data_IF_391164963623
#
_entry.id   IF_391164963623
#
_cell.length_a   1.000
_cell.length_b   1.000
_cell.length_c   1.000
_cell.angle_alpha   90.00
_cell.angle_beta   90.00
_cell.angle_gamma   90.00
#
_symmetry.space_group_name_H-M   'P 1'
#
loop_
_entity.id
_entity.type
_entity.pdbx_description
1 polymer ?
#
# COMPACT_ATOMS: atom_id res chain seq x y z
N UNK A 1 -17.57 15.13 -58.68
CA UNK A 1 -19.14 14.24 -57.87
C UNK A 1 -19.13 15.19 -57.27
N UNK A 2 -20.58 15.80 -56.56
CA UNK A 2 -20.96 16.53 -56.04
C UNK A 2 -21.61 16.82 -54.74
N UNK A 3 -20.74 18.23 -53.52
CA UNK A 3 -21.12 17.44 -52.38
C UNK A 3 -22.54 17.60 -52.10
N UNK A 4 -23.31 17.35 -52.56
CA UNK A 4 -25.13 17.51 -52.47
C UNK A 4 -25.39 15.86 -52.17
N UNK A 5 -24.82 14.99 -51.94
CA UNK A 5 -25.38 13.27 -51.70
C UNK A 5 -24.90 13.40 -50.43
N UNK A 6 -24.33 13.58 -49.66
CA UNK A 6 -23.90 13.25 -47.90
C UNK A 6 -24.70 14.17 -47.13
N UNK A 7 -26.00 14.82 -47.37
CA UNK A 7 -26.90 15.32 -46.65
C UNK A 7 -28.26 14.43 -46.42
N UNK A 8 -28.47 13.78 -47.26
CA UNK A 8 -30.06 13.23 -47.09
C UNK A 8 -30.31 11.82 -46.51
N UNK A 9 -29.19 11.39 -46.01
CA UNK A 9 -28.77 9.27 -45.08
C UNK A 9 -29.25 9.99 -43.65
N UNK A 10 -28.98 11.29 -42.97
CA UNK A 10 -29.25 11.45 -41.32
C UNK A 10 -30.58 11.92 -41.10
N UNK A 11 -31.69 11.41 -41.50
CA UNK A 11 -32.77 11.88 -40.91
C UNK A 11 -34.43 10.68 -41.38
N UNK A 12 -33.46 9.49 -40.76
CA UNK A 12 -34.33 8.65 -40.83
C UNK A 12 -34.22 7.18 -40.17
N UNK A 13 -33.94 7.94 -38.54
CA UNK A 13 -34.24 7.15 -37.20
C UNK A 13 -34.28 7.80 -36.27
N UNK A 14 -35.27 8.37 -36.19
CA UNK A 14 -36.01 8.88 -34.67
C UNK A 14 -37.45 9.48 -34.63
N UNK A 15 -38.57 8.10 -35.11
CA UNK A 15 -39.83 8.12 -34.84
C UNK A 15 -40.29 6.33 -34.30
N UNK A 16 -39.97 5.79 -33.85
CA UNK A 16 -40.76 4.19 -33.36
C UNK A 16 -39.99 4.31 -31.53
N UNK A 17 -40.91 4.80 -30.84
CA UNK A 17 -40.26 4.03 -29.51
C UNK A 17 -41.42 5.49 -28.22
N UNK A 18 -42.68 5.58 -28.60
CA UNK A 18 -43.62 5.87 -27.68
C UNK A 18 -44.79 4.52 -27.83
N UNK A 19 -45.42 3.94 -26.99
CA UNK A 19 -46.37 2.82 -26.69
C UNK A 19 -45.93 1.75 -25.69
N UNK A 20 -46.13 2.06 -24.27
CA UNK A 20 -47.30 0.86 -23.65
C UNK A 20 -46.45 1.15 -22.23
N UNK A 21 -47.52 1.90 -21.93
CA UNK A 21 -48.67 2.38 -20.26
C UNK A 21 -49.75 2.29 -20.47
N UNK A 22 -50.12 0.98 -19.82
CA UNK A 22 -50.94 0.66 -19.27
C UNK A 22 -51.82 -0.64 -19.08
N UNK A 23 -51.77 -0.79 -17.84
CA UNK A 23 -52.46 -2.60 -16.94
C UNK A 23 -51.62 -3.06 -16.69
N UNK A 24 -52.21 -3.47 -15.31
CA UNK A 24 -53.09 -3.38 -14.51
C UNK A 24 -52.39 -3.37 -12.89
N UNK A 25 -53.61 -2.83 -12.02
CA UNK A 25 -53.75 -2.91 -10.55
C UNK A 25 -54.10 -4.50 -10.14
N UNK A 26 -53.53 -5.04 -9.08
CA UNK A 26 -53.88 -6.05 -8.72
C UNK A 26 -53.11 -6.61 -7.28
N UNK A 27 -53.80 -5.94 -6.11
CA UNK A 27 -53.86 -6.62 -4.65
C UNK A 27 -53.18 -7.04 -4.17
N UNK A 28 -52.10 -7.70 -3.37
CA UNK A 28 -51.92 -8.79 -2.24
C UNK A 28 -50.34 -8.74 -1.80
N UNK A 29 -51.10 -7.91 -0.43
CA UNK A 29 -50.13 -8.63 0.83
C UNK A 29 -48.32 -8.75 0.91
N UNK A 30 -47.72 -8.01 1.71
CA UNK A 30 -46.72 -8.02 2.59
C UNK A 30 -45.85 -8.75 2.00
N UNK A 31 -44.56 -8.88 1.68
CA UNK A 31 -43.44 -9.51 1.51
C UNK A 31 -42.47 -8.34 1.50
N UNK A 32 -41.89 -7.74 2.32
CA UNK A 32 -40.79 -7.05 2.65
C UNK A 32 -39.62 -7.09 1.82
N UNK A 33 -39.49 -7.26 0.26
CA UNK A 33 -38.76 -7.61 -0.41
C UNK A 33 -37.78 -6.41 -0.47
N UNK A 34 -36.32 -5.65 -0.13
CA UNK A 34 -35.50 -5.38 0.41
C UNK A 34 -35.64 -4.40 -1.01
N UNK A 35 -35.53 -2.95 -1.59
CA UNK A 35 -35.51 -1.88 -2.64
C UNK A 35 -34.38 -2.61 -3.20
N UNK A 36 -34.97 -3.35 -4.45
CA UNK A 36 -33.96 -3.33 -5.41
C UNK A 36 -33.74 -2.23 -6.37
N UNK A 37 -32.21 -1.69 -5.79
CA UNK A 37 -31.77 -0.92 -6.71
C UNK A 37 -31.29 -0.94 -8.09
N UNK A 38 -30.48 -0.27 -8.62
CA UNK A 38 -30.04 -0.41 -10.36
C UNK A 38 -28.98 -1.38 -9.58
N UNK A 39 -28.69 -2.39 -10.95
CA UNK A 39 -27.37 -3.46 -10.93
C UNK A 39 -26.19 -2.43 -10.74
N UNK A 40 -25.19 -2.81 -10.31
CA UNK A 40 -23.83 -1.88 -10.31
C UNK A 40 -22.88 -2.84 -10.09
N UNK A 41 -22.28 -2.57 -11.14
CA UNK A 41 -20.65 -3.42 -11.20
C UNK A 41 -19.91 -2.26 -10.59
N UNK A 42 -18.66 -2.77 -9.44
CA UNK A 42 -17.40 -1.80 -8.83
C UNK A 42 -16.38 -2.41 -9.40
N UNK A 43 -15.51 -2.23 -9.90
CA UNK A 43 -14.09 -2.18 -10.30
C UNK A 43 -13.62 -1.50 -9.60
N UNK A 44 -12.82 -3.02 -8.57
CA UNK A 44 -11.54 -2.82 -7.41
C UNK A 44 -10.32 -3.34 -7.58
N UNK A 45 -9.19 -2.46 -7.21
CA UNK A 45 -8.13 -2.90 -7.39
C UNK A 45 -7.00 -2.75 -6.60
N UNK A 46 -6.63 -3.50 -6.19
CA UNK A 46 -5.36 -3.81 -4.88
C UNK A 46 -4.24 -4.29 -5.34
N UNK A 47 -3.08 -4.13 -4.18
CA UNK A 47 -2.08 -5.16 -4.65
C UNK A 47 -1.94 -6.30 -3.24
N UNK A 48 -1.34 -6.78 -3.41
CA UNK A 48 -0.96 -8.22 -2.28
C UNK A 48 -0.13 -9.30 -3.21
N UNK A 49 -0.27 -10.43 -2.00
CA UNK A 49 0.72 -11.57 -2.60
C UNK A 49 -0.84 -12.71 -2.78
N UNK A 50 -1.15 -13.86 -3.24
CA UNK A 50 -2.56 -14.91 -3.55
C UNK A 50 -3.06 -14.84 -2.31
N UNK A 51 -2.43 -15.30 -0.50
CA UNK A 51 -3.17 -15.06 0.13
C UNK A 51 -4.36 -14.14 0.35
N UNK A 52 -3.51 -12.69 -0.10
CA UNK A 52 -4.30 -11.25 0.17
C UNK A 52 -5.29 -11.28 -0.66
N UNK A 53 -4.80 -11.75 -1.83
CA UNK A 53 -6.16 -11.95 -3.33
C UNK A 53 -7.17 -13.32 -2.93
N UNK A 54 -6.83 -14.11 -1.98
CA UNK A 54 -7.97 -15.07 -1.93
C UNK A 54 -9.05 -14.99 -1.14
N UNK A 55 -8.33 -14.04 0.34
CA UNK A 55 -9.41 -13.12 1.20
C UNK A 55 -9.89 -12.27 0.77
N UNK A 56 -9.86 -11.12 -0.20
CA UNK A 56 -10.09 -10.45 -0.67
C UNK A 56 -11.23 -10.53 -1.56
N UNK A 57 -11.01 -11.59 -2.40
CA UNK A 57 -12.30 -12.23 -3.00
C UNK A 57 -13.08 -12.48 -2.71
N UNK A 58 -12.90 -13.27 -1.28
CA UNK A 58 -14.03 -14.02 -0.33
C UNK A 58 -15.15 -12.85 0.78
N UNK A 59 -14.54 -11.64 0.77
CA UNK A 59 -14.87 -10.05 1.30
C UNK A 59 -15.94 -10.20 0.09
N UNK A 60 -15.29 -9.78 -1.06
CA UNK A 60 -15.97 -9.51 -2.53
C UNK A 60 -17.50 -9.95 -2.59
N UNK A 61 -17.18 -11.20 -2.44
CA UNK A 61 -18.44 -12.69 -3.08
C UNK A 61 -19.55 -12.04 -1.14
N UNK A 62 -18.92 -12.17 -0.23
CA UNK A 62 -19.63 -12.24 0.90
C UNK A 62 -20.80 -10.59 0.59
N UNK A 63 -19.85 -9.78 0.67
CA UNK A 63 -21.02 -8.37 0.21
C UNK A 63 -21.89 -8.72 -1.09
N UNK A 64 -21.46 -9.22 -1.91
CA UNK A 64 -22.58 -9.51 -3.08
C UNK A 64 -23.38 -10.63 -3.01
N UNK A 65 -23.05 -11.37 -1.94
CA UNK A 65 -24.26 -11.71 -1.21
C UNK A 65 -24.95 -11.47 -0.36
N UNK A 66 -24.69 -10.47 0.20
CA UNK A 66 -25.53 -9.79 0.99
C UNK A 66 -26.59 -8.55 0.54
N UNK A 67 -25.62 -7.82 -0.97
CA UNK A 67 -26.13 -7.54 -1.96
C UNK A 67 -26.27 -7.62 -3.24
N UNK A 68 -27.12 -8.16 -3.52
CA UNK A 68 -26.91 -8.79 -5.05
C UNK A 68 -26.74 -8.08 -6.16
N UNK A 69 -27.56 -7.02 -6.10
CA UNK A 69 -27.66 -6.08 -7.10
C UNK A 69 -26.29 -5.27 -7.63
N UNK A 70 -25.05 -5.56 -6.38
CA UNK A 70 -23.90 -5.38 -6.55
C UNK A 70 -23.03 -6.20 -6.38
N UNK A 71 -22.12 -5.83 -7.47
CA UNK A 71 -20.91 -6.98 -8.11
C UNK A 71 -19.83 -5.88 -8.60
N UNK A 72 -18.68 -7.11 -8.17
CA UNK A 72 -17.28 -6.27 -8.38
C UNK A 72 -16.46 -7.08 -9.73
N UNK A 73 -15.79 -6.30 -10.49
CA UNK A 73 -14.75 -6.68 -11.10
C UNK A 73 -13.50 -6.21 -10.12
N UNK A 74 -12.83 -7.47 -9.81
CA UNK A 74 -11.85 -7.39 -9.24
C UNK A 74 -10.71 -7.82 -9.82
N UNK A 75 -9.56 -6.86 -9.68
CA UNK A 75 -8.41 -6.51 -10.42
C UNK A 75 -7.04 -6.47 -9.49
N UNK A 76 -6.79 -7.55 -8.93
CA UNK A 76 -5.64 -8.04 -8.12
C UNK A 76 -4.09 -7.65 -8.80
N UNK A 77 -3.61 -7.10 -8.39
CA UNK A 77 -2.07 -7.02 -8.73
C UNK A 77 -0.85 -7.45 -7.86
N UNK A 78 0.82 -7.89 -7.69
CA UNK A 78 1.36 -7.30 -7.36
C UNK A 78 1.89 -5.96 -7.08
N UNK A 79 3.06 -6.01 -5.81
CA UNK A 79 3.28 -4.33 -5.81
C UNK A 79 3.78 -3.68 -6.59
N UNK A 80 5.12 -4.41 -7.33
CA UNK A 80 5.72 -4.53 -8.30
C UNK A 80 4.47 -3.98 -9.43
N UNK A 81 4.77 -2.71 -10.38
CA UNK A 81 4.35 -1.94 -11.75
C UNK A 81 2.55 -1.63 -10.94
N UNK A 82 2.26 -1.85 -9.68
CA UNK A 82 1.02 -1.33 -9.47
C UNK A 82 0.97 0.17 -9.72
N UNK A 83 1.65 0.74 -9.04
CA UNK A 83 1.22 2.38 -9.18
C UNK A 83 1.87 3.00 -10.99
N UNK A 84 2.59 2.01 -11.79
CA UNK A 84 2.86 2.34 -12.74
C UNK A 84 1.79 2.60 -13.38
N UNK A 85 0.83 1.19 -13.53
CA UNK A 85 -0.20 0.89 -14.13
C UNK A 85 -1.62 2.01 -13.39
N UNK A 86 -1.67 2.20 -12.31
CA UNK A 86 -2.19 3.25 -11.91
C UNK A 86 -2.44 4.80 -12.44
N UNK A 87 -1.08 5.04 -12.45
CA UNK A 87 -0.65 6.36 -13.38
C UNK A 87 -1.27 6.31 -14.29
N UNK A 88 -0.83 5.22 -15.42
CA UNK A 88 -1.15 5.19 -16.45
C UNK A 88 -2.77 5.41 -16.67
N UNK A 89 -3.47 4.77 -15.86
CA UNK A 89 -5.08 4.66 -15.64
C UNK A 89 -5.58 6.23 -15.69
N UNK A 90 -4.63 6.82 -14.61
CA UNK A 90 -5.43 7.95 -13.65
C UNK A 90 -5.19 9.18 -15.32
N UNK A 91 -3.91 8.95 -15.99
CA UNK A 91 -3.45 10.04 -16.89
C UNK A 91 -4.63 9.84 -17.70
N UNK A 92 -5.43 8.45 -18.11
CA UNK A 92 -6.15 8.23 -19.38
C UNK A 92 -7.45 8.51 -18.84
N UNK A 93 -7.90 8.72 -17.73
CA UNK A 93 -9.35 8.83 -16.86
C UNK A 93 -9.87 7.43 -17.16
N UNK A 94 -9.45 6.46 -16.78
CA UNK A 94 -9.80 5.28 -17.02
C UNK A 94 -9.44 4.33 -15.54
N UNK A 95 -9.30 5.17 -14.00
CA UNK A 95 -9.12 4.32 -12.81
C UNK A 95 -10.40 3.23 -13.02
N UNK A 96 -9.98 2.82 -11.78
CA UNK A 96 -11.07 1.82 -11.08
C UNK A 96 -12.19 2.38 -10.72
N UNK A 97 -13.11 1.65 -9.99
CA UNK A 97 -13.90 3.00 -8.90
C UNK A 97 -13.22 2.48 -7.45
N UNK A 98 -13.15 2.08 -7.08
CA UNK A 98 -11.85 2.09 -5.76
C UNK A 98 -10.69 1.34 -6.09
N UNK A 99 -9.93 1.96 -5.63
CA UNK A 99 -8.48 1.52 -5.87
C UNK A 99 -7.78 1.70 -4.30
N UNK A 100 -6.90 0.71 -3.93
CA UNK A 100 -5.91 0.48 -2.76
C UNK A 100 -4.96 1.82 -3.21
N UNK A 101 -4.28 2.68 -2.14
CA UNK A 101 -3.66 3.38 -2.46
C UNK A 101 -2.95 3.59 -1.26
N UNK A 102 -1.04 3.11 -1.22
CA UNK A 102 -0.41 3.75 -0.25
C UNK A 102 -0.40 5.11 -0.08
N UNK A 103 0.34 5.35 1.23
CA UNK A 103 0.39 6.51 1.53
C UNK A 103 1.26 7.71 1.17
N UNK A 104 2.37 6.54 0.44
CA UNK A 104 3.90 7.26 -0.32
C UNK A 104 3.05 8.14 -1.60
N UNK A 105 2.18 7.55 -2.00
CA UNK A 105 1.45 7.91 -3.55
C UNK A 105 -0.05 9.05 -3.31
N UNK A 106 -0.42 9.19 -2.29
CA UNK A 106 -1.76 9.52 -1.45
C UNK A 106 -1.94 10.81 -2.02
N UNK A 107 -0.26 11.90 -1.57
CA UNK A 107 -0.93 13.02 -2.26
C UNK A 107 -0.63 13.54 -3.41
N UNK A 108 0.24 12.75 -4.13
CA UNK A 108 -0.01 12.69 -5.78
C UNK A 108 -1.28 12.73 -6.49
N UNK A 109 -2.00 11.39 -5.97
CA UNK A 109 -3.16 11.30 -6.80
C UNK A 109 -4.05 12.53 -6.10
N UNK A 110 -4.30 12.63 -5.10
CA UNK A 110 -5.06 13.54 -4.57
C UNK A 110 -4.83 15.31 -5.37
N UNK A 111 -3.82 15.58 -5.24
CA UNK A 111 -3.71 16.64 -5.88
C UNK A 111 -3.76 16.94 -7.26
N UNK A 112 -3.69 15.93 -8.16
CA UNK A 112 -4.01 15.48 -9.58
C UNK A 112 -5.24 15.47 -9.89
N UNK A 113 -6.29 15.52 -8.61
CA UNK A 113 -7.50 15.27 -8.67
C UNK A 113 -8.34 14.14 -9.00
N UNK A 114 -7.49 12.63 -8.93
CA UNK A 114 -7.13 11.90 -9.40
C UNK A 114 -8.38 10.82 -8.69
N UNK A 115 -8.47 11.16 -7.40
CA UNK A 115 -9.27 10.27 -6.73
C UNK A 115 -10.23 11.62 -5.51
N UNK A 116 -11.01 10.29 -5.32
CA UNK A 116 -12.48 11.75 -4.87
C UNK A 116 -11.94 12.40 -3.30
N UNK A 117 -12.90 13.42 -3.13
CA UNK A 117 -12.66 14.15 -1.61
C UNK A 117 -13.96 13.31 -0.89
N UNK A 118 -13.40 12.16 -0.08
CA UNK A 118 -14.40 11.67 0.97
C UNK A 118 -15.34 12.21 2.18
N UNK A 119 -14.53 13.72 2.21
CA UNK A 119 -15.22 14.23 3.86
C UNK A 119 -16.70 14.82 3.49
N UNK A 120 -17.28 14.97 2.11
CA UNK A 120 -18.94 15.12 2.36
C UNK A 120 -19.56 13.81 2.58
N UNK A 121 -18.98 12.91 2.21
CA UNK A 121 -19.52 11.36 2.25
C UNK A 121 -19.48 10.92 4.03
N UNK A 122 -18.30 11.20 4.77
CA UNK A 122 -18.60 11.40 6.09
C UNK A 122 -19.00 12.04 7.18
N UNK A 123 -19.60 13.71 6.37
CA UNK A 123 -20.63 14.36 6.90
C UNK A 123 -21.55 14.10 6.73
N UNK A 124 -22.33 13.51 5.85
CA UNK A 124 -23.39 13.16 5.50
C UNK A 124 -23.84 11.98 6.16
N UNK A 125 -22.84 10.97 6.86
CA UNK A 125 -23.25 9.87 7.49
C UNK A 125 -22.58 8.57 6.45
N UNK A 126 -22.86 8.46 4.76
CA UNK A 126 -22.90 7.54 3.97
C UNK A 126 -21.51 6.97 4.48
N UNK A 127 -20.38 7.10 4.79
CA UNK A 127 -19.20 6.61 4.96
C UNK A 127 -18.79 7.05 6.91
N UNK A 128 -19.16 5.83 7.39
CA UNK A 128 -18.81 5.99 9.06
C UNK A 128 -17.81 5.35 9.35
N UNK A 129 -16.84 6.58 10.02
CA UNK A 129 -15.47 6.51 10.08
C UNK A 129 -15.78 6.20 11.85
N UNK A 130 -16.91 6.26 12.70
CA UNK A 130 -16.60 6.28 14.19
C UNK A 130 -16.20 5.57 14.87
N UNK A 131 -15.20 4.38 14.42
CA UNK A 131 -14.64 3.59 14.90
C UNK A 131 -13.09 3.38 14.59
N UNK A 132 -12.34 4.74 13.82
CA UNK A 132 -11.59 4.16 13.62
C UNK A 132 -10.87 6.11 14.67
N UNK A 133 -9.60 5.90 14.99
CA UNK A 133 -9.31 6.94 15.56
C UNK A 133 -8.53 7.82 14.55
N UNK A 134 -9.54 9.05 15.40
CA UNK A 134 -9.19 10.36 15.09
C UNK A 134 -7.85 10.90 13.88
N UNK A 135 -6.30 10.54 14.46
CA UNK A 135 -5.23 10.62 14.12
C UNK A 135 -5.24 9.75 12.83
N UNK A 136 -5.52 8.21 13.02
CA UNK A 136 -6.12 7.75 11.90
C UNK A 136 -6.52 8.03 10.81
N UNK A 137 -7.66 8.70 11.05
CA UNK A 137 -8.80 9.35 9.95
C UNK A 137 -7.90 10.75 9.63
N UNK A 138 -7.54 11.26 9.65
CA UNK A 138 -6.41 12.62 9.78
C UNK A 138 -5.47 12.47 8.89
N UNK A 139 -4.02 10.83 9.12
CA UNK A 139 -3.78 10.54 7.77
C UNK A 139 -3.91 9.91 6.54
N UNK A 140 -5.46 10.11 6.17
CA UNK A 140 -6.16 10.04 5.00
C UNK A 140 -6.30 11.41 4.42
N UNK A 141 -5.94 12.45 5.24
CA UNK A 141 -6.01 14.02 4.66
C UNK A 141 -5.00 14.33 3.41
N UNK A 142 -5.16 14.68 2.92
CA UNK A 142 -4.20 15.89 1.98
C UNK A 142 -5.02 17.01 1.66
N UNK A 143 -4.58 18.52 2.46
CA UNK A 143 -4.71 19.45 2.45
C UNK A 143 -6.17 19.53 3.58
N UNK A 144 -7.39 19.84 3.17
CA UNK A 144 -8.68 19.89 3.41
C UNK A 144 -9.18 18.93 3.05
N UNK A 145 -8.52 17.95 2.09
CA UNK A 145 -9.69 17.35 1.32
C UNK A 145 -9.12 15.49 2.55
N UNK A 146 -10.15 14.76 2.82
CA UNK A 146 -10.07 13.48 2.82
C UNK A 146 -10.13 12.61 1.33
N UNK A 147 -8.80 12.10 1.17
CA UNK A 147 -8.15 11.54 -0.22
C UNK A 147 -9.22 10.05 0.16
N UNK A 148 -8.56 9.55 1.36
CA UNK A 148 -8.55 8.13 1.58
C UNK A 148 -8.71 7.66 2.59
N UNK A 149 -9.83 6.48 2.95
CA UNK A 149 -9.96 5.80 4.49
C UNK A 149 -8.91 5.14 4.27
N UNK A 150 -7.91 5.28 5.83
CA UNK A 150 -7.32 3.85 6.00
C UNK A 150 -7.55 2.41 6.35
N UNK A 151 -7.41 1.55 5.44
CA UNK A 151 -7.99 0.59 5.65
C UNK A 151 -6.87 -0.58 6.83
N UNK A 152 -5.43 0.31 7.17
CA UNK A 152 -4.87 -0.48 8.17
C UNK A 152 -3.69 0.13 8.31
N UNK A 153 -2.67 0.09 9.33
CA UNK A 153 -1.99 1.12 9.41
C UNK A 153 -0.28 -0.01 9.36
N UNK A 154 0.81 0.01 8.95
CA UNK A 154 1.93 -0.55 8.82
C UNK A 154 2.74 0.26 9.87
N UNK A 155 3.64 -0.64 10.33
CA UNK A 155 4.94 -0.18 11.53
C UNK A 155 5.94 -0.44 10.64
N UNK A 156 7.43 0.05 10.21
CA UNK A 156 8.60 -0.12 9.92
C UNK A 156 9.00 -0.46 11.35
N UNK A 157 9.96 -1.61 11.30
CA UNK A 157 10.35 -2.23 12.12
C UNK A 157 12.01 -3.50 12.13
N UNK A 158 12.37 -3.99 12.59
CA UNK A 158 13.45 -5.10 12.67
C UNK A 158 13.13 -6.23 12.66
N UNK A 159 12.87 -6.59 11.83
CA UNK A 159 12.56 -8.14 11.31
C UNK A 159 12.84 -8.90 11.57
N UNK A 160 13.68 -10.05 12.60
CA UNK A 160 14.11 -11.15 12.71
C UNK A 160 14.21 -12.77 12.45
N UNK A 161 14.61 -13.48 12.26
CA UNK A 161 14.90 -14.95 12.22
C UNK A 161 15.92 -15.57 13.84
N UNK A 162 14.55 -15.99 14.74
CA UNK A 162 15.54 -16.55 15.60
C UNK A 162 16.23 -17.96 15.44
N UNK A 163 15.84 -18.55 14.56
CA UNK A 163 16.84 -19.67 14.85
C UNK A 163 18.14 -19.05 13.96
N UNK A 164 18.65 -18.40 13.44
CA UNK A 164 19.69 -17.56 13.38
C UNK A 164 20.67 -17.12 14.05
N UNK A 165 19.86 -15.90 15.24
CA UNK A 165 20.37 -15.75 16.75
C UNK A 165 20.63 -17.01 17.33
N UNK A 166 20.38 -17.78 17.28
CA UNK A 166 20.52 -18.82 17.99
C UNK A 166 21.65 -19.64 17.36
N UNK A 167 21.76 -19.57 16.33
CA UNK A 167 22.85 -20.72 15.86
C UNK A 167 24.36 -19.92 15.80
N UNK A 168 24.16 -18.71 16.06
CA UNK A 168 25.45 -17.66 16.40
C UNK A 168 25.27 -17.28 17.81
N UNK A 169 24.89 -17.90 18.45
CA UNK A 169 24.70 -17.79 20.23
C UNK A 169 24.53 -16.57 20.84
N UNK A 170 23.75 -15.29 20.67
CA UNK A 170 23.86 -14.64 20.77
C UNK A 170 22.33 -14.09 21.09
N UNK A 171 21.67 -13.29 22.13
CA UNK A 171 20.68 -13.31 22.49
C UNK A 171 19.60 -12.12 21.36
N UNK A 172 18.10 -12.60 21.43
CA UNK A 172 17.27 -11.88 20.61
C UNK A 172 17.20 -10.16 21.05
N UNK A 173 16.89 -9.21 19.94
CA UNK A 173 16.78 -8.30 20.93
C UNK A 173 15.79 -7.94 21.37
N UNK A 174 15.87 -6.98 22.19
CA UNK A 174 15.07 -6.78 23.72
C UNK A 174 13.38 -6.44 22.88
N UNK A 175 12.39 -7.50 23.27
CA UNK A 175 11.12 -7.22 23.16
C UNK A 175 9.93 -6.94 23.72
N UNK A 176 11.18 -6.45 25.13
CA UNK A 176 10.26 -5.37 26.67
C UNK A 176 10.38 -3.97 26.07
N UNK A 177 10.86 -3.51 24.78
CA UNK A 177 10.82 -1.73 24.44
C UNK A 177 11.73 -1.25 24.88
N UNK A 178 12.30 -2.12 25.51
CA UNK A 178 14.04 -1.14 26.00
C UNK A 178 14.78 -0.57 24.67
N UNK A 179 15.49 0.32 24.86
CA UNK A 179 16.15 0.73 23.45
C UNK A 179 17.53 0.14 22.74
N UNK A 180 17.34 -0.27 21.70
CA UNK A 180 18.35 -1.23 20.88
C UNK A 180 18.72 0.10 20.18
N UNK A 181 19.84 -0.05 20.57
CA UNK A 181 21.27 1.43 19.73
C UNK A 181 21.41 1.18 18.62
N UNK A 182 21.68 1.81 17.78
CA UNK A 182 22.20 1.58 16.34
C UNK A 182 23.78 1.12 16.34
N UNK A 183 24.54 1.10 17.90
CA UNK A 183 25.66 0.53 17.76
C UNK A 183 25.62 -0.68 17.99
N UNK A 184 24.39 -1.40 19.25
CA UNK A 184 24.31 -2.60 19.36
C UNK A 184 23.56 -3.19 17.58
N UNK A 185 22.74 -2.86 17.46
CA UNK A 185 22.45 -3.11 15.81
C UNK A 185 23.86 -3.67 14.41
N UNK A 186 24.60 -3.05 14.84
CA UNK A 186 25.66 -2.57 13.58
C UNK A 186 26.13 -3.60 14.07
N UNK A 187 26.83 -4.08 15.71
CA UNK A 187 27.78 -4.83 16.76
C UNK A 187 26.78 -6.46 16.18
N UNK A 188 25.62 -6.69 16.10
CA UNK A 188 24.96 -7.87 16.27
C UNK A 188 25.07 -8.47 15.24
N UNK A 189 24.91 -7.24 13.67
CA UNK A 189 24.72 -7.67 12.34
C UNK A 189 26.43 -8.39 12.27
N UNK A 190 27.35 -7.82 12.30
CA UNK A 190 29.02 -8.30 12.48
C UNK A 190 28.95 -9.38 13.00
N UNK A 191 28.71 -9.25 14.00
CA UNK A 191 29.05 -11.54 15.24
C UNK A 191 28.33 -12.32 14.47
N UNK A 192 26.84 -11.97 13.76
CA UNK A 192 25.89 -13.08 13.20
C UNK A 192 27.06 -13.18 11.87
N UNK A 193 27.47 -12.61 10.99
CA UNK A 193 28.17 -12.70 10.25
C UNK A 193 29.39 -13.39 10.15
N UNK A 194 30.14 -12.93 11.62
CA UNK A 194 31.39 -13.70 11.69
C UNK A 194 31.39 -15.23 12.49
N UNK A 195 29.87 -15.31 13.32
CA UNK A 195 29.88 -16.72 13.31
C UNK A 195 28.82 -17.95 12.80
N UNK A 196 28.13 -17.34 12.04
CA UNK A 196 27.47 -17.76 10.85
C UNK A 196 27.69 -17.74 9.46
N UNK A 197 28.58 -16.62 9.05
CA UNK A 197 28.79 -16.37 7.79
C UNK A 197 27.35 -16.31 6.88
N UNK A 198 26.43 -16.51 7.59
CA UNK A 198 25.15 -15.51 7.31
C UNK A 198 25.48 -14.10 7.38
N UNK A 199 24.45 -13.32 6.67
CA UNK A 199 23.90 -11.59 6.32
C UNK A 199 23.61 -11.41 7.93
N UNK A 200 24.22 -10.12 8.32
CA UNK A 200 23.45 -9.95 9.54
C UNK A 200 22.07 -9.21 9.87
N UNK A 201 22.14 -8.55 8.15
CA UNK A 201 20.41 -7.79 7.79
C UNK A 201 20.76 -8.17 6.13
N UNK A 202 19.58 -7.98 5.26
CA UNK A 202 19.67 -8.12 4.64
C UNK A 202 18.55 -6.55 4.05
N UNK A 203 18.46 -5.91 3.77
CA UNK A 203 17.53 -4.42 4.01
C UNK A 203 18.13 -3.63 3.06
N UNK A 204 18.81 -3.67 2.29
CA UNK A 204 19.56 -2.67 0.96
C UNK A 204 19.13 -1.28 1.14
N UNK A 205 20.53 -0.48 1.59
CA UNK A 205 20.41 0.76 1.96
C UNK A 205 19.44 1.79 0.57
N UNK A 206 19.81 1.47 -0.70
CA UNK A 206 19.44 2.39 -1.61
C UNK A 206 17.84 2.45 -1.54
N UNK A 207 16.79 1.54 -1.07
CA UNK A 207 15.29 1.81 -1.42
C UNK A 207 14.99 2.23 0.38
N UNK A 208 15.74 2.43 1.12
CA UNK A 208 14.84 2.62 2.75
C UNK A 208 15.27 4.47 2.62
N UNK A 209 13.58 5.00 2.88
CA UNK A 209 13.37 6.05 2.69
C UNK A 209 13.07 5.98 4.41
N UNK A 210 12.88 4.97 5.10
CA UNK A 210 12.04 4.42 6.30
C UNK A 210 13.14 4.41 7.47
N UNK A 211 14.40 3.56 7.60
CA UNK A 211 15.58 3.82 8.43
C UNK A 211 15.85 4.81 8.47
N UNK A 212 16.36 5.75 7.55
CA UNK A 212 17.08 6.94 7.49
C UNK A 212 16.02 8.42 8.32
N UNK A 213 15.23 7.71 7.94
CA UNK A 213 13.70 8.74 8.77
C UNK A 213 14.36 8.52 10.46
N UNK A 214 14.42 7.25 10.96
CA UNK A 214 14.43 7.06 12.10
C UNK A 214 15.79 7.24 12.71
N UNK A 215 17.04 7.01 12.03
CA UNK A 215 17.97 7.69 11.72
C UNK A 215 18.55 9.16 12.44
N UNK A 216 17.54 9.87 11.94
CA UNK A 216 17.17 10.94 11.86
C UNK A 216 16.63 11.64 12.84
N UNK A 217 15.38 10.96 13.69
CA UNK A 217 15.14 10.89 14.82
C UNK A 217 15.93 10.74 16.00
N UNK A 218 16.40 9.58 15.59
CA UNK A 218 17.28 9.73 16.88
C UNK A 218 18.43 10.30 17.13
N UNK A 219 18.60 11.31 16.07
CA UNK A 219 19.46 12.57 16.21
C UNK A 219 18.82 13.67 17.54
N UNK A 220 17.44 13.76 17.27
CA UNK A 220 16.21 14.31 17.99
C UNK A 220 16.03 15.86 16.73
N UNK A 221 16.25 15.30 15.31
CA UNK A 221 15.93 16.10 13.99
C UNK A 221 14.39 15.36 13.20
N UNK A 222 14.59 16.12 12.52
CA UNK A 222 13.06 15.66 11.43
C UNK A 222 13.96 15.81 9.92
N UNK A 223 13.35 14.74 9.13
CA UNK A 223 14.19 14.24 8.22
C UNK A 223 13.56 15.42 6.97
N UNK A 224 12.07 16.26 7.19
CA UNK A 224 11.78 17.01 6.76
C UNK A 224 11.26 18.28 7.46
N UNK A 225 11.12 19.62 7.22
CA UNK A 225 10.84 20.37 7.90
C UNK A 225 9.03 20.65 7.60
N UNK A 226 8.83 21.09 8.63
CA UNK A 226 7.09 21.48 8.74
C UNK A 226 6.19 21.67 7.44
N UNK A 227 6.73 22.40 7.25
CA UNK A 227 5.79 22.54 5.10
C UNK A 227 6.65 21.85 4.02
N UNK A 228 7.45 20.84 4.45
CA UNK A 228 7.87 19.83 3.78
C UNK A 228 8.33 20.55 2.27
N UNK A 229 9.15 21.55 2.42
CA UNK A 229 10.03 22.03 1.50
C UNK A 229 11.36 21.86 1.23
N UNK A 230 11.77 21.51 2.32
CA UNK A 230 13.46 21.47 2.81
C UNK A 230 13.97 20.39 3.74
N UNK A 231 14.80 19.93 3.88
CA UNK A 231 15.57 19.15 5.02
C UNK A 231 14.82 19.54 5.97
N UNK A 232 14.59 18.54 7.19
CA UNK A 232 14.46 19.09 8.69
C UNK A 232 15.51 19.23 9.54
N UNK A 233 16.74 18.91 8.95
CA UNK A 233 18.21 19.03 9.63
C UNK A 233 19.17 19.80 8.67
N UNK A 234 20.04 20.46 9.74
CA UNK A 234 21.05 21.18 8.95
C UNK A 234 22.25 20.80 8.82
N UNK A 235 22.53 19.32 9.84
CA UNK A 235 23.73 18.85 9.92
C UNK A 235 24.07 17.86 9.33
N UNK A 236 24.73 18.04 7.46
CA UNK A 236 24.75 16.48 6.58
C UNK A 236 25.95 15.67 6.99
N UNK A 237 26.21 15.38 8.47
CA UNK A 237 26.90 14.57 9.16
C UNK A 237 26.19 13.67 9.49
N UNK A 238 24.62 13.95 9.66
CA UNK A 238 23.96 12.93 10.02
C UNK A 238 24.03 12.44 9.06
N UNK A 239 23.84 12.46 7.31
CA UNK A 239 23.92 11.52 6.81
C UNK A 239 25.20 10.99 6.81
N UNK A 240 26.07 11.54 6.44
CA UNK A 240 27.54 10.93 6.23
C UNK A 240 27.55 9.48 7.00
N UNK A 241 27.09 9.63 8.08
CA UNK A 241 27.55 8.90 9.61
C UNK A 241 26.20 7.82 9.04
N UNK A 242 25.40 8.44 8.81
CA UNK A 242 24.23 7.00 8.07
C UNK A 242 25.02 5.95 6.85
N UNK A 243 25.59 6.61 5.91
CA UNK A 243 26.56 6.12 4.67
C UNK A 243 27.34 5.20 4.88
N UNK A 244 28.10 5.98 6.33
CA UNK A 244 29.27 5.27 6.93
C UNK A 244 29.00 3.58 7.72
N UNK A 245 27.70 4.16 8.20
CA UNK A 245 27.69 3.15 8.95
C UNK A 245 27.33 1.98 7.61
N UNK A 246 26.40 2.31 7.13
CA UNK A 246 25.97 0.94 6.07
C UNK A 246 27.01 0.01 5.15
N UNK A 247 28.30 1.33 4.71
CA UNK A 247 29.43 0.92 4.17
C UNK A 247 29.97 -0.05 5.18
N UNK A 248 30.35 0.28 6.55
CA UNK A 248 31.00 -0.67 6.99
C UNK A 248 30.16 -2.23 7.22
N UNK A 249 29.21 -2.37 7.08
CA UNK A 249 28.45 -3.57 7.28
C UNK A 249 28.47 -4.42 6.22
N UNK A 250 28.06 -3.74 4.39
CA UNK A 250 28.79 -3.82 3.23
C UNK A 250 30.37 -4.40 3.23
N UNK A 251 31.18 -3.97 3.96
CA UNK A 251 32.74 -3.73 3.69
C UNK A 251 33.28 -4.86 4.28
N UNK A 252 32.35 -5.47 5.38
CA UNK A 252 32.31 -7.24 6.36
C UNK A 252 31.68 -8.05 6.24
N UNK A 253 30.61 -7.89 4.62
CA UNK A 253 29.76 -8.47 4.08
C UNK A 253 28.69 -8.91 4.96
N UNK A 254 28.35 -8.42 6.15
CA UNK A 254 27.11 -8.34 7.16
C UNK A 254 25.80 -7.99 6.45
N UNK A 255 25.84 -7.16 5.75
CA UNK A 255 24.94 -6.76 4.38
C UNK A 255 25.24 -6.69 3.31
N UNK A 256 24.39 -7.51 2.39
CA UNK A 256 24.83 -7.90 0.89
C UNK A 256 25.11 -6.35 -0.06
N UNK A 257 25.70 -6.55 -0.64
CA UNK A 257 26.16 -4.86 -1.84
C UNK A 257 25.18 -4.96 -2.39
N UNK A 258 24.88 -3.42 -3.03
CA UNK A 258 23.55 -3.24 -4.00
C UNK A 258 23.17 -4.08 -5.09
N UNK A 259 24.17 -4.68 -5.67
CA UNK A 259 24.49 -5.67 -7.13
C UNK A 259 23.77 -6.58 -6.20
N UNK A 260 24.34 -7.54 -5.63
CA UNK A 260 24.10 -8.38 -4.87
C UNK A 260 22.05 -8.68 -4.25
N UNK A 261 21.77 -7.42 -3.64
CA UNK A 261 20.66 -7.24 -2.95
C UNK A 261 19.43 -6.97 -3.91
N UNK A 262 19.85 -6.42 -5.07
CA UNK A 262 18.89 -6.43 -6.61
C UNK A 262 18.38 -7.52 -6.93
N UNK A 263 20.13 -8.64 -6.91
CA UNK A 263 18.88 -9.90 -7.41
C UNK A 263 18.61 -10.59 -6.16
N UNK A 264 18.66 -10.81 -4.85
CA UNK A 264 17.80 -11.21 -4.05
C UNK A 264 16.73 -10.34 -4.02
N UNK A 265 16.18 -9.00 -3.95
CA UNK A 265 15.20 -8.73 -4.14
C UNK A 265 14.18 -9.34 -5.32
N UNK A 266 14.51 -10.03 -6.36
CA UNK A 266 14.58 -10.42 -7.72
C UNK A 266 13.36 -11.67 -7.57
N UNK A 267 14.17 -12.36 -6.26
CA UNK A 267 13.42 -13.73 -5.85
C UNK A 267 12.11 -13.55 -5.26
N UNK A 268 11.68 -12.19 -4.95
CA UNK A 268 10.40 -11.72 -3.99
C UNK A 268 10.58 -12.54 -2.80
N UNK A 269 9.67 -11.39 -1.46
CA UNK A 269 9.84 -11.72 -0.09
C UNK A 269 9.87 -13.30 0.22
N UNK A 270 9.18 -13.95 -0.51
CA UNK A 270 9.05 -15.18 0.20
C UNK A 270 9.87 -16.08 0.08
N UNK A 271 11.21 -16.00 -0.89
CA UNK A 271 12.12 -16.43 -0.88
C UNK A 271 13.56 -15.66 -0.04
N UNK A 272 12.82 -14.74 0.04
CA UNK A 272 13.55 -13.22 1.26
C UNK A 272 15.00 -14.30 1.94
N UNK A 273 16.09 -13.63 2.29
CA UNK A 273 17.31 -14.41 3.01
C UNK A 273 17.01 -14.86 4.63
N UNK A 274 16.15 -13.95 4.61
CA UNK A 274 15.47 -14.02 6.30
C UNK A 274 14.38 -15.04 6.57
N UNK A 275 13.32 -15.15 6.01
CA UNK A 275 12.51 -16.48 5.45
C UNK A 275 13.47 -17.38 4.69
N UNK A 276 14.18 -18.14 4.30
CA UNK A 276 15.06 -18.95 4.24
C UNK A 276 16.00 -19.21 5.21
N UNK A 277 16.47 -18.39 5.82
CA UNK A 277 17.31 -18.49 6.88
C UNK A 277 18.79 -18.18 6.46
N UNK A 278 19.20 -17.58 5.33
CA UNK A 278 20.23 -16.79 4.68
C UNK A 278 21.08 -15.47 5.50
N UNK A 279 20.29 -14.65 6.25
CA UNK A 279 19.60 -13.58 6.40
C UNK A 279 19.49 -13.80 7.78
N UNK A 280 20.03 -12.87 9.20
CA UNK A 280 19.58 -12.86 10.74
C UNK A 280 18.37 -11.48 10.88
N UNK A 281 18.35 -10.40 10.02
CA UNK A 281 17.51 -9.35 10.30
C UNK A 281 17.09 -8.62 8.61
N UNK A 282 16.31 -7.98 8.55
CA UNK A 282 15.39 -6.98 7.33
C UNK A 282 15.25 -5.93 8.54
N UNK A 283 14.93 -5.20 7.53
CA UNK A 283 13.70 -3.62 7.91
C UNK A 283 12.89 -3.87 6.79
N UNK A 284 12.21 -3.86 7.34
CA UNK A 284 10.25 -3.94 6.69
C UNK A 284 8.74 -3.35 7.47
N UNK A 285 7.92 -3.56 6.69
CA UNK A 285 6.91 -3.50 7.54
C UNK A 285 6.41 -4.52 7.92
N UNK A 286 5.75 -4.09 9.23
CA UNK A 286 5.20 -5.47 10.47
C UNK A 286 4.34 -6.25 9.59
N UNK A 287 4.42 -6.35 8.81
CA UNK A 287 3.11 -6.91 7.72
C UNK A 287 3.79 -8.66 6.79
N UNK A 288 5.07 -8.35 6.68
CA UNK A 288 6.61 -8.97 6.28
C UNK A 288 6.48 -10.41 7.19
N UNK A 289 6.12 -10.22 8.99
CA UNK A 289 5.98 -11.03 9.95
C UNK A 289 4.85 -12.32 9.75
N UNK A 290 3.95 -11.93 8.16
CA UNK A 290 2.91 -12.99 7.91
C UNK A 290 3.05 -13.49 6.30
N UNK A 291 4.63 -13.86 6.26
CA UNK A 291 5.08 -14.67 5.47
C UNK A 291 5.61 -15.66 5.39
N UNK A 292 4.78 -16.88 5.69
CA UNK A 292 5.44 -17.98 6.08
C UNK A 292 6.36 -18.81 4.91
#
# INVERSE_FOLDING_TARGET
>A
MNKITRRLAALGLAATMVGSLAACGGNSSDTQTAAGGDNVTIKFTWWGNQTRHDYTQKILDKYTELHPNVKFEAIPAGWDGYFDKLSTQAASGSMPDIVQMDYLYLTTYANNNSIADLQPYVDDGTIDVSQIADNVVDAGKVDKKLAGIVGGTGTVAIGYNPEVFKEAGIEEPNQDGSAWTWDEFVETAKTIKEKTGKYGICSGVADDTNIFNYWVRSHGEQLFSDDNKSLGYDDDQILVDYLDMWKDLMDCDAEPDPDEYTQIQSLGQEAGPVVTGDAAMLNENNNYASIE
#
